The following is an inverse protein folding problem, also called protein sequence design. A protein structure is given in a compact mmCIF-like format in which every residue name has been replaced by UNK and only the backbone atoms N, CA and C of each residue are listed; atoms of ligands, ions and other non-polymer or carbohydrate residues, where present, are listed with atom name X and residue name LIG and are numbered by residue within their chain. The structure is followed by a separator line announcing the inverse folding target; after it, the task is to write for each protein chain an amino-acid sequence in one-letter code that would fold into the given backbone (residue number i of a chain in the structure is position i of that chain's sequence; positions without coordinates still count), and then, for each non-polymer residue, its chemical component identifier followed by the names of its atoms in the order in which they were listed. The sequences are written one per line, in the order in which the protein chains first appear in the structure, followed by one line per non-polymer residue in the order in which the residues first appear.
data_IF_883702143455
#
_entry.id   IF_883702143455
#
_cell.length_a   1.000
_cell.length_b   1.000
_cell.length_c   1.000
_cell.angle_alpha   90.00
_cell.angle_beta   90.00
_cell.angle_gamma   90.00
#
_symmetry.space_group_name_H-M   'P 1'
#
loop_
_entity.id
_entity.type
_entity.pdbx_description
1 polymer ?
#
# COMPACT_ATOMS: atom_id res chain seq x y z
N UNK A 1 -0.56 -4.57 9.42
CA UNK A 1 -1.58 -6.11 8.76
C UNK A 1 -2.72 -4.95 7.93
N UNK A 2 -3.19 -5.81 7.39
CA UNK A 2 -4.53 -5.15 6.69
C UNK A 2 -6.03 -5.55 7.93
N UNK A 3 -6.36 -4.11 7.81
CA UNK A 3 -7.43 -3.02 8.41
C UNK A 3 -8.16 -3.15 7.41
N UNK A 4 -9.79 -2.95 8.01
CA UNK A 4 -10.92 -2.47 7.01
C UNK A 4 -11.72 -0.89 7.76
N UNK A 5 -12.02 -0.73 7.07
CA UNK A 5 -12.79 1.13 7.85
C UNK A 5 -13.85 1.45 7.05
N UNK A 6 -15.16 2.14 7.08
CA UNK A 6 -15.89 2.90 6.49
C UNK A 6 -15.19 3.98 5.73
N UNK A 7 -15.06 4.14 4.09
CA UNK A 7 -14.35 5.03 3.09
C UNK A 7 -14.52 6.72 4.24
N UNK A 8 -13.22 7.39 4.33
CA UNK A 8 -12.88 7.94 5.31
C UNK A 8 -13.35 8.48 6.45
N UNK A 9 -13.42 7.49 7.50
CA UNK A 9 -13.27 6.72 8.43
C UNK A 9 -12.32 6.06 9.18
N UNK A 10 -11.19 6.11 8.82
CA UNK A 10 -9.97 5.75 9.42
C UNK A 10 -9.79 6.88 10.40
N UNK A 11 -8.45 6.99 11.45
CA UNK A 11 -7.97 8.27 12.33
C UNK A 11 -7.44 9.16 11.15
N UNK A 12 -6.95 8.48 10.44
CA UNK A 12 -6.51 9.94 9.39
C UNK A 12 -7.05 10.78 8.68
N UNK A 13 -8.62 10.67 8.60
CA UNK A 13 -9.91 11.19 8.35
C UNK A 13 -10.41 10.98 6.62
N UNK A 14 -11.00 12.04 5.86
CA UNK A 14 -11.30 12.23 4.51
C UNK A 14 -9.31 12.18 3.64
N UNK A 15 -9.75 11.82 2.92
CA UNK A 15 -9.07 11.25 1.54
C UNK A 15 -8.12 12.73 1.12
N UNK A 16 -7.02 13.20 1.12
CA UNK A 16 -6.80 14.46 0.58
C UNK A 16 -7.20 14.42 -1.48
N UNK A 17 -7.07 13.47 -2.10
CA UNK A 17 -7.65 12.75 -3.74
C UNK A 17 -8.38 11.46 -3.07
N UNK A 18 -8.92 11.85 -4.10
CA UNK A 18 -9.88 10.29 -4.48
C UNK A 18 -9.28 10.31 -6.01
N UNK A 19 -8.98 9.34 -6.67
CA UNK A 19 -8.30 8.84 -7.85
C UNK A 19 -9.43 7.62 -8.38
N UNK A 20 -10.07 7.87 -9.37
CA UNK A 20 -10.84 6.58 -10.44
C UNK A 20 -9.73 5.45 -11.16
N UNK A 21 -10.03 4.10 -10.41
CA UNK A 21 -9.55 3.31 -11.08
C UNK A 21 -9.90 2.02 -11.80
N UNK A 22 -11.08 2.63 -12.87
CA UNK A 22 -11.67 1.95 -13.12
C UNK A 22 -12.49 0.91 -12.28
N UNK A 23 -12.93 -0.52 -13.18
CA UNK A 23 -14.12 -1.26 -12.52
C UNK A 23 -13.49 -2.86 -12.78
N UNK A 24 -13.98 -3.57 -11.90
CA UNK A 24 -13.61 -5.05 -11.60
C UNK A 24 -14.85 -6.03 -12.37
N UNK A 25 -14.55 -6.97 -12.75
CA UNK A 25 -15.88 -8.43 -12.63
C UNK A 25 -15.80 -8.89 -11.60
N UNK A 26 -14.83 -8.87 -10.53
CA UNK A 26 -14.47 -9.73 -9.50
C UNK A 26 -15.48 -9.46 -8.59
N UNK A 27 -16.40 -10.81 -8.12
CA UNK A 27 -17.75 -10.65 -7.21
C UNK A 27 -16.75 -10.53 -5.76
N UNK A 28 -17.58 -9.85 -4.83
CA UNK A 28 -17.38 -9.22 -3.29
C UNK A 28 -16.72 -10.26 -2.70
N UNK A 29 -17.27 -12.46 -2.83
CA UNK A 29 -16.86 -12.81 -2.25
C UNK A 29 -15.92 -13.69 -2.81
N UNK A 30 -15.46 -13.30 -3.91
CA UNK A 30 -13.97 -14.32 -4.50
C UNK A 30 -12.87 -12.75 -3.97
N UNK A 31 -14.17 -11.52 -3.90
CA UNK A 31 -12.26 -10.35 -3.46
C UNK A 31 -12.01 -10.68 -2.04
N UNK A 32 -13.14 -10.70 -1.28
CA UNK A 32 -13.10 -11.27 0.53
C UNK A 32 -11.90 -12.45 0.64
N UNK A 33 -12.26 -13.13 0.40
CA UNK A 33 -11.59 -14.54 0.25
C UNK A 33 -9.89 -14.49 -0.39
N UNK A 34 -9.75 -13.70 -1.39
CA UNK A 34 -8.62 -13.04 -1.86
C UNK A 34 -7.70 -12.23 -0.62
N UNK A 35 -8.54 -10.95 -0.48
CA UNK A 35 -8.05 -10.17 0.89
C UNK A 35 -8.04 -11.28 2.08
N UNK A 36 -8.54 -12.09 2.58
CA UNK A 36 -8.33 -13.38 4.01
C UNK A 36 -7.04 -13.84 3.61
N UNK A 37 -6.77 -14.38 2.06
CA UNK A 37 -5.44 -15.06 1.87
C UNK A 37 -4.27 -14.49 1.84
N UNK A 38 -4.25 -13.06 1.54
CA UNK A 38 -3.30 -11.48 1.56
C UNK A 38 -2.81 -11.70 3.42
N UNK A 39 -3.15 -11.45 4.24
CA UNK A 39 -3.39 -11.54 5.22
C UNK A 39 -1.95 -12.14 6.40
N UNK A 40 -1.72 -13.19 5.76
CA UNK A 40 -0.59 -14.55 5.72
C UNK A 40 0.84 -13.31 5.20
N UNK A 41 0.76 -12.61 3.97
CA UNK A 41 2.05 -12.01 3.45
C UNK A 41 1.54 -10.57 3.88
N UNK A 42 0.37 -9.93 4.14
CA UNK A 42 0.29 -8.54 4.19
C UNK A 42 -0.16 -8.56 5.63
N UNK A 43 0.62 -9.05 6.58
CA UNK A 43 0.88 -8.89 8.31
C UNK A 43 2.16 -7.55 8.71
N UNK A 44 1.39 -7.18 10.07
CA UNK A 44 2.24 -6.38 10.44
C UNK A 44 3.83 -6.77 10.30
N UNK A 45 4.34 -7.73 10.82
CA UNK A 45 5.74 -7.85 10.40
C UNK A 45 6.58 -8.17 9.73
N UNK A 46 6.01 -8.12 8.12
CA UNK A 46 6.45 -8.21 7.20
C UNK A 46 6.47 -6.47 6.51
N UNK A 47 6.06 -5.70 6.94
CA UNK A 47 5.63 -4.33 7.33
C UNK A 47 6.98 -3.50 6.66
N UNK A 48 7.44 -2.80 6.04
CA UNK A 48 8.58 -2.09 5.25
C UNK A 48 8.62 -0.54 4.97
N UNK A 49 8.75 0.37 5.59
CA UNK A 49 8.05 1.89 5.36
C UNK A 49 9.04 2.13 3.59
N UNK A 50 9.67 1.29 2.89
CA UNK A 50 10.24 2.06 1.89
C UNK A 50 9.95 0.98 0.60
N UNK A 51 9.47 -0.39 1.15
CA UNK A 51 9.70 -1.66 0.18
C UNK A 51 8.44 -2.13 0.20
N UNK A 52 8.08 -2.28 1.14
CA UNK A 52 6.25 -2.83 1.54
C UNK A 52 5.93 -2.32 2.65
N UNK A 53 4.90 -1.72 1.69
CA UNK A 53 4.45 -0.54 2.74
C UNK A 53 2.66 -0.69 2.26
N UNK A 54 1.51 0.44 2.66
CA UNK A 54 0.66 0.77 2.25
C UNK A 54 -0.21 0.94 0.43
N UNK A 55 1.40 1.17 0.13
CA UNK A 55 1.04 1.32 -1.14
C UNK A 55 1.61 0.31 -2.69
N UNK A 56 2.26 -0.67 -1.91
CA UNK A 56 2.71 -1.66 -2.54
C UNK A 56 1.17 -3.17 -2.42
N UNK A 57 0.68 -2.88 -1.03
CA UNK A 57 -0.52 -3.68 -1.31
C UNK A 57 -1.45 -2.87 -1.58
N UNK A 58 -1.63 -1.55 -2.27
CA UNK A 58 -3.09 -1.04 -2.88
C UNK A 58 -2.23 -1.42 -4.65
N UNK A 59 -1.23 -1.04 -4.65
CA UNK A 59 -0.99 -1.91 -5.88
C UNK A 59 -1.19 -3.56 -6.29
N UNK A 60 -0.85 -4.54 -5.14
CA UNK A 60 -1.15 -5.85 -5.62
C UNK A 60 -3.30 -5.74 -5.59
N UNK A 61 -3.66 -5.36 -4.99
CA UNK A 61 -4.70 -5.38 -4.67
C UNK A 61 -6.06 -4.86 -6.38
N UNK A 62 -5.06 -3.75 -7.05
CA UNK A 62 -5.39 -3.13 -8.28
C UNK A 62 -5.38 -4.58 -9.05
N UNK A 63 -3.69 -4.87 -8.84
CA UNK A 63 -3.37 -6.04 -10.17
C UNK A 63 -4.94 -6.96 -9.87
N UNK A 64 -5.35 -7.64 -8.85
CA UNK A 64 -5.51 -8.25 -9.08
C UNK A 64 -7.41 -8.33 -9.41
N UNK A 65 -7.81 -7.17 -8.96
CA UNK A 65 -9.13 -6.81 -9.63
C UNK A 65 -9.58 -6.15 -10.77
N UNK A 66 -8.46 -5.34 -11.25
CA UNK A 66 -8.82 -5.25 -12.90
C UNK A 66 -7.09 -5.38 -13.68
N UNK A 67 -5.95 -5.58 -13.21
CA UNK A 67 -4.54 -5.26 -14.24
C UNK A 67 -4.25 -3.79 -13.90
N UNK A 68 -4.58 -3.12 -12.90
CA UNK A 68 -4.29 -1.78 -13.24
C UNK A 68 -3.14 -1.43 -11.97
N UNK A 69 -2.00 -0.81 -12.35
CA UNK A 69 -1.81 -0.13 -11.37
C UNK A 69 -1.66 1.13 -10.41
N UNK A 70 -1.38 1.15 -9.69
CA UNK A 70 -1.21 2.68 -8.56
C UNK A 70 -0.55 3.74 -9.29
N UNK A 71 -0.57 4.78 -9.60
CA UNK A 71 -0.02 6.06 -10.25
C UNK A 71 1.50 6.32 -9.63
N UNK A 72 2.80 6.31 -10.87
CA UNK A 72 3.88 5.70 -10.49
C UNK A 72 4.73 6.71 -9.20
N UNK A 73 3.63 8.09 -9.59
CA UNK A 73 4.49 9.10 -8.55
C UNK A 73 4.40 8.74 -7.06
N UNK A 74 3.05 7.83 -6.73
CA UNK A 74 3.09 7.29 -5.33
C UNK A 74 3.86 6.13 -5.39
N UNK A 75 4.57 5.12 -5.96
CA UNK A 75 5.50 3.92 -5.90
C UNK A 75 6.57 4.75 -5.64
N UNK A 76 7.13 5.52 -6.46
CA UNK A 76 8.63 6.59 -6.80
C UNK A 76 9.13 7.11 -5.10
N UNK A 77 7.48 7.53 -4.57
CA UNK A 77 8.32 7.80 -3.35
C UNK A 77 9.12 7.93 -2.65
N UNK A 78 9.39 6.74 -1.83
CA UNK A 78 10.51 6.14 -1.47
C UNK A 78 11.77 6.69 -2.31
N UNK A 79 11.87 5.97 -3.50
CA UNK A 79 13.11 5.99 -4.22
C UNK A 79 13.43 7.37 -4.27
N UNK A 80 12.45 8.49 -4.89
CA UNK A 80 12.38 9.92 -4.86
C UNK A 80 13.54 10.21 -3.55
N UNK A 81 12.79 10.29 -2.42
CA UNK A 81 13.30 10.38 -0.64
C UNK A 81 14.36 9.73 -0.46
N UNK A 82 14.93 8.85 -1.20
CA UNK A 82 16.28 7.84 -0.72
C UNK A 82 17.52 8.66 -1.93
N UNK A 83 16.77 9.03 -2.84
CA UNK A 83 17.80 9.77 -4.14
C UNK A 83 18.30 11.76 -3.30
N UNK A 84 17.54 11.92 -1.96
CA UNK A 84 18.02 13.10 -1.53
C UNK A 84 19.28 12.54 -0.37
N UNK A 85 20.27 14.02 -0.18
CA UNK A 85 21.29 13.81 0.98
C UNK A 85 20.41 13.23 2.30
N UNK A 86 19.69 13.86 2.86
CA UNK A 86 18.97 13.67 3.48
C UNK A 86 17.84 11.82 3.80
N UNK A 87 17.52 11.29 2.72
CA UNK A 87 17.20 10.19 2.31
C UNK A 87 18.00 9.31 3.00
N UNK A 88 18.91 9.62 1.72
CA UNK A 88 20.39 8.35 2.24
C UNK A 88 20.89 8.42 3.23
N UNK A 89 20.94 9.69 4.51
CA UNK A 89 21.31 9.63 5.59
C UNK A 89 20.78 8.98 6.74
N UNK A 90 19.00 8.83 6.35
CA UNK A 90 18.22 8.52 7.25
C UNK A 90 17.48 6.49 7.12
N UNK A 91 18.47 6.57 6.01
CA UNK A 91 18.50 4.91 5.71
C UNK A 91 18.16 4.13 6.38
N UNK A 92 19.52 4.04 7.53
CA UNK A 92 19.89 3.16 8.01
C UNK A 92 18.60 3.27 9.15
N UNK A 93 18.54 4.16 9.81
CA UNK A 93 17.73 4.81 10.77
C UNK A 93 16.08 4.30 10.97
N UNK A 94 15.48 4.03 8.89
CA UNK A 94 13.95 3.56 8.90
C UNK A 94 14.51 2.13 9.15
N UNK A 95 15.60 0.86 8.24
CA UNK A 95 15.68 0.06 7.99
C UNK A 95 15.45 -0.17 9.47
N UNK A 96 16.02 0.43 10.76
CA UNK A 96 16.34 -0.20 12.03
C UNK A 96 14.86 -0.65 12.78
N UNK A 97 13.91 0.55 12.36
CA UNK A 97 12.34 0.64 13.22
C UNK A 97 11.69 -0.14 12.07
N UNK A 98 11.86 -0.66 11.26
CA UNK A 98 11.55 -1.79 9.93
C UNK A 98 11.65 -2.68 9.66
N UNK A 99 12.71 -3.50 10.73
CA UNK A 99 13.30 -5.22 10.87
C UNK A 99 12.19 -6.33 10.82
#
# INVERSE_FOLDING_TARGET
GIMTSRPGNSHIGKPLRVIDQGETMIDPVTFEDYIKRLRSSWNAQLYHLLERNCNNFSKEVLSFLNGSDIPDYILSLPHQFLSTPLGASMRPMINQMFR
#
